data_IF_813894347287
#
_entry.id   IF_813894347287
#
_cell.length_a   1.000
_cell.length_b   1.000
_cell.length_c   1.000
_cell.angle_alpha   90.00
_cell.angle_beta   90.00
_cell.angle_gamma   90.00
#
_symmetry.space_group_name_H-M   'P 1'
#
loop_
_entity.id
_entity.type
_entity.pdbx_description
1 polymer ?
#
# COMPACT_ATOMS: atom_id res chain seq x y z
N UNK A 1 -15.41 -6.20 -19.17
CA UNK A 1 -14.11 -6.29 -18.78
C UNK A 1 -13.51 -4.75 -17.92
N UNK A 2 -12.99 -4.59 -16.96
CA UNK A 2 -12.72 -3.32 -16.55
C UNK A 2 -11.30 -3.07 -17.03
N UNK A 3 -11.30 -1.93 -17.73
CA UNK A 3 -9.88 -0.96 -18.68
C UNK A 3 -8.43 -1.70 -17.55
N UNK A 4 -7.61 -2.25 -18.08
CA UNK A 4 -6.57 -2.25 -17.11
C UNK A 4 -6.15 -0.81 -16.26
N UNK A 5 -6.15 0.44 -16.76
CA UNK A 5 -5.39 1.31 -15.77
C UNK A 5 -6.32 1.68 -15.10
N UNK A 6 -7.62 2.17 -14.84
CA UNK A 6 -9.13 2.09 -14.04
C UNK A 6 -9.05 0.78 -13.32
N UNK A 7 -8.57 -0.42 -13.17
CA UNK A 7 -8.40 -1.62 -12.53
C UNK A 7 -7.10 -0.97 -11.92
N UNK A 8 -5.58 -0.68 -12.37
CA UNK A 8 -4.90 -0.51 -11.52
C UNK A 8 -4.43 0.72 -10.28
N UNK A 9 -5.51 1.79 -10.83
CA UNK A 9 -5.50 3.18 -10.61
C UNK A 9 -6.46 2.56 -9.23
N UNK A 10 -7.23 1.88 -8.90
CA UNK A 10 -8.56 1.21 -8.05
C UNK A 10 -8.05 2.01 -6.66
N UNK A 11 -7.06 0.97 -6.17
CA UNK A 11 -6.62 1.15 -5.02
C UNK A 11 -6.05 2.36 -4.48
N UNK A 12 -5.07 3.04 -4.96
CA UNK A 12 -4.58 4.30 -5.50
C UNK A 12 -5.97 5.59 -5.11
N UNK A 13 -6.76 5.18 -5.66
CA UNK A 13 -8.43 6.21 -5.78
C UNK A 13 -8.94 5.86 -3.99
N UNK A 14 -9.17 4.68 -3.25
CA UNK A 14 -9.68 4.47 -2.09
C UNK A 14 -9.08 5.00 -1.16
N UNK A 15 -7.59 4.94 -1.21
CA UNK A 15 -6.64 5.34 0.02
C UNK A 15 -6.82 6.97 -0.55
N UNK A 16 -6.72 7.07 -1.43
CA UNK A 16 -6.45 9.19 -1.60
C UNK A 16 -7.65 9.26 -0.96
N UNK A 17 -8.98 8.80 -1.46
CA UNK A 17 -10.15 9.73 -0.41
C UNK A 17 -9.84 9.31 0.98
N UNK A 18 -9.74 8.24 1.36
CA UNK A 18 -9.69 7.60 2.64
C UNK A 18 -8.62 8.90 3.17
N UNK A 19 -7.63 9.00 3.01
CA UNK A 19 -6.15 10.19 3.39
C UNK A 19 -6.80 11.59 3.09
N UNK A 20 -7.88 12.05 2.08
CA UNK A 20 -8.33 13.38 1.98
C UNK A 20 -9.12 13.31 2.89
N UNK A 21 -10.44 12.49 3.39
CA UNK A 21 -11.62 12.71 4.01
C UNK A 21 -10.94 12.81 5.49
N UNK A 22 -9.62 11.87 5.91
CA UNK A 22 -9.28 11.87 7.29
C UNK A 22 -8.79 13.38 7.46
N UNK A 23 -8.67 13.91 6.35
CA UNK A 23 -7.60 15.49 6.81
C UNK A 23 -8.44 16.50 6.90
N UNK A 24 -9.17 16.35 6.17
CA UNK A 24 -10.32 17.58 5.81
C UNK A 24 -11.66 17.40 6.63
N UNK A 25 -12.04 16.24 6.94
CA UNK A 25 -13.25 16.21 8.15
C UNK A 25 -13.22 15.79 9.57
N UNK A 26 -13.86 16.01 10.31
CA UNK A 26 -13.96 16.48 12.18
C UNK A 26 -14.55 15.56 12.51
N UNK A 27 -15.68 15.23 12.00
CA UNK A 27 -17.11 14.62 12.43
C UNK A 27 -16.17 12.88 12.77
N UNK A 28 -16.82 12.40 14.15
CA UNK A 28 -16.54 10.97 14.49
C UNK A 28 -16.57 9.82 13.28
N UNK A 29 -18.64 9.70 12.90
CA UNK A 29 -18.70 9.28 11.62
C UNK A 29 -17.44 9.75 10.78
N UNK A 30 -17.46 10.22 10.17
CA UNK A 30 -16.45 10.26 9.04
C UNK A 30 -15.43 10.44 9.22
N UNK A 31 -14.31 10.36 10.38
CA UNK A 31 -13.13 10.06 10.81
C UNK A 31 -13.07 8.59 10.59
N UNK A 32 -14.09 7.38 11.03
CA UNK A 32 -14.66 5.91 10.96
C UNK A 32 -14.55 5.46 10.06
N UNK A 33 -15.23 6.32 8.73
CA UNK A 33 -15.60 6.01 7.22
C UNK A 33 -14.03 5.99 6.46
N UNK A 34 -13.23 6.95 6.87
CA UNK A 34 -12.49 7.64 6.24
C UNK A 34 -11.48 6.20 6.52
N UNK A 35 -11.22 5.82 7.72
CA UNK A 35 -10.15 4.07 8.25
C UNK A 35 -10.62 3.83 7.74
N UNK A 36 -11.81 3.18 7.52
CA UNK A 36 -12.28 1.89 6.77
C UNK A 36 -12.35 2.53 5.13
N UNK A 37 -12.54 2.64 4.83
CA UNK A 37 -12.06 3.48 3.06
C UNK A 37 -10.43 3.36 2.80
N UNK A 38 -9.68 3.79 3.84
CA UNK A 38 -8.28 3.73 3.92
C UNK A 38 -7.77 2.45 3.86
N UNK A 39 -8.09 1.30 4.86
CA UNK A 39 -8.14 -0.05 4.95
C UNK A 39 -8.43 -1.06 3.75
N UNK A 40 -10.12 -0.71 3.64
CA UNK A 40 -10.43 -1.25 2.02
C UNK A 40 -9.60 -0.51 0.79
N UNK A 41 -9.00 -0.06 0.73
CA UNK A 41 -7.88 0.40 -0.28
C UNK A 41 -6.54 -0.02 -0.12
N UNK A 42 -5.86 0.14 0.79
CA UNK A 42 -4.84 -0.82 1.54
C UNK A 42 -4.71 -2.55 1.63
N UNK A 43 -5.88 -2.73 1.78
CA UNK A 43 -6.72 -4.17 1.19
C UNK A 43 -6.36 -4.92 0.09
N UNK A 44 -6.86 -3.98 -0.93
CA UNK A 44 -7.14 -4.32 -2.39
C UNK A 44 -6.15 -4.29 -2.87
N UNK A 45 -4.83 -2.77 -2.45
CA UNK A 45 -3.77 -3.15 -3.37
C UNK A 45 -2.57 -3.87 -3.03
N UNK A 46 -2.81 -4.61 -1.39
CA UNK A 46 -1.80 -5.81 -0.75
C UNK A 46 -2.27 -6.80 -1.48
N UNK A 47 -3.59 -7.55 -2.50
CA UNK A 47 -4.17 -8.29 -3.08
C UNK A 47 -3.64 -8.28 -4.26
N UNK A 48 -3.40 -7.08 -4.92
CA UNK A 48 -2.97 -6.87 -6.23
C UNK A 48 -1.74 -7.14 -5.98
N UNK A 49 -1.00 -6.34 -5.35
CA UNK A 49 0.45 -6.66 -5.47
C UNK A 49 0.99 -8.19 -4.89
N UNK A 50 0.08 -8.86 -4.41
CA UNK A 50 0.57 -10.02 -4.07
C UNK A 50 0.09 -11.45 -5.50
N UNK A 51 -1.30 -10.96 -6.28
CA UNK A 51 -1.26 -10.96 -7.46
C UNK A 51 -0.33 -11.26 -8.67
N UNK A 52 0.74 -10.39 -8.65
CA UNK A 52 1.35 -9.11 -9.28
C UNK A 52 3.23 -10.40 -9.28
N UNK A 53 2.86 -11.90 -8.45
CA UNK A 53 4.05 -11.94 -7.54
C UNK A 53 3.66 -13.26 -8.53
N UNK A 54 4.86 -13.46 -9.44
CA UNK A 54 5.09 -15.25 -10.15
C UNK A 54 5.94 -15.75 -9.32
N UNK A 55 6.71 -15.45 -8.29
CA UNK A 55 7.43 -16.36 -7.37
C UNK A 55 6.77 -17.20 -6.66
N UNK A 56 7.24 -18.68 -6.79
CA UNK A 56 6.62 -19.51 -6.26
C UNK A 56 6.91 -19.53 -4.32
N UNK A 57 6.02 -20.30 -4.15
CA UNK A 57 5.98 -19.75 -2.68
C UNK A 57 7.16 -19.90 -1.63
N UNK A 58 7.82 -21.29 -2.31
CA UNK A 58 8.72 -22.16 -1.92
C UNK A 58 10.01 -21.37 -2.37
N UNK A 59 10.20 -20.23 -2.63
CA UNK A 59 11.29 -19.42 -3.18
C UNK A 59 11.15 -17.92 -2.19
N UNK A 60 10.34 -17.49 -1.65
CA UNK A 60 10.00 -16.22 -0.83
C UNK A 60 10.76 -16.53 0.51
N UNK A 61 11.44 -15.61 1.18
CA UNK A 61 12.34 -15.86 2.42
C UNK A 61 11.20 -15.18 2.97
N UNK A 62 11.35 -16.10 4.09
CA UNK A 62 10.41 -15.87 5.69
C UNK A 62 11.23 -14.67 5.99
N UNK A 63 10.42 -13.93 6.17
CA UNK A 63 10.85 -12.76 7.29
C UNK A 63 10.14 -13.37 8.64
N UNK A 64 10.92 -12.92 9.53
CA UNK A 64 10.57 -12.66 11.47
C UNK A 64 8.93 -12.08 11.38
N UNK A 65 8.52 -11.45 10.62
CA UNK A 65 7.17 -10.77 10.87
C UNK A 65 5.83 -12.11 10.06
N UNK A 66 4.89 -11.68 10.64
CA UNK A 66 3.70 -12.93 9.71
C UNK A 66 3.53 -11.53 8.36
N UNK A 67 3.91 -12.33 7.69
CA UNK A 67 3.22 -11.69 6.04
C UNK A 67 1.85 -10.65 6.10
N UNK A 68 1.18 -10.72 6.68
CA UNK A 68 -0.08 -10.11 6.92
C UNK A 68 0.42 -8.65 7.12
N UNK A 69 1.44 -8.44 8.25
CA UNK A 69 1.92 -6.96 9.09
C UNK A 69 2.54 -6.42 7.85
N UNK A 70 3.87 -7.32 7.88
CA UNK A 70 4.97 -6.73 6.73
C UNK A 70 3.85 -6.24 5.49
N UNK A 71 3.29 -6.93 4.88
CA UNK A 71 2.21 -6.38 3.89
C UNK A 71 1.62 -5.29 3.96
N UNK A 72 1.22 -4.79 5.30
CA UNK A 72 0.65 -3.65 5.45
C UNK A 72 1.09 -2.66 6.10
N UNK A 73 2.73 -2.71 6.25
CA UNK A 73 3.52 -1.93 6.44
C UNK A 73 3.74 -0.15 5.97
N UNK A 74 3.82 -0.02 4.41
CA UNK A 74 3.74 1.19 4.10
C UNK A 74 2.46 2.06 4.16
N UNK A 75 1.66 1.21 4.39
CA UNK A 75 0.09 1.93 5.05
C UNK A 75 0.02 2.34 6.44
N UNK A 76 0.46 1.48 6.88
CA UNK A 76 0.72 2.23 8.41
C UNK A 76 1.79 3.64 8.75
N UNK A 77 3.04 3.45 7.84
CA UNK A 77 3.89 4.63 8.01
C UNK A 77 2.44 5.81 6.68
N UNK A 78 2.30 5.45 6.08
CA UNK A 78 1.06 6.64 5.25
C UNK A 78 0.11 7.03 6.29
N UNK A 79 -0.65 6.06 7.38
CA UNK A 79 -1.59 6.21 8.01
C UNK A 79 -1.37 7.03 9.33
N UNK A 80 -0.05 6.88 9.84
CA UNK A 80 0.98 7.97 10.69
C UNK A 80 1.09 8.89 10.43
N UNK A 81 1.82 9.22 9.22
CA UNK A 81 2.30 10.76 8.48
C UNK A 81 0.70 11.55 8.39
N UNK A 82 -0.35 10.79 8.06
CA UNK A 82 -1.77 11.71 8.13
C UNK A 82 -2.28 11.92 9.26
N UNK A 83 -2.24 11.19 9.99
CA UNK A 83 -2.74 11.20 11.78
C UNK A 83 -1.97 12.32 12.09
N UNK A 84 -0.05 12.42 11.81
CA UNK A 84 0.35 13.53 12.05
C UNK A 84 0.38 15.28 11.69
N UNK A 85 -0.13 14.64 10.42
CA UNK A 85 -0.86 16.02 9.45
C UNK A 85 -2.19 16.55 10.28
N UNK A 86 -2.76 15.73 10.68
CA UNK A 86 -4.60 16.29 11.41
C UNK A 86 -3.97 16.69 12.58
N UNK A 87 -3.16 15.91 13.73
CA UNK A 87 -3.25 16.77 15.07
C UNK A 87 -2.06 17.22 15.64
N UNK A 88 -0.91 16.95 14.89
CA UNK A 88 0.44 17.72 15.06
C UNK A 88 0.76 18.76 13.70
N UNK A 89 -0.36 19.52 13.14
CA UNK A 89 0.32 20.62 12.44
C UNK A 89 1.23 21.88 12.57
N UNK A 90 1.72 21.72 13.84
CA UNK A 90 2.96 23.01 14.12
C UNK A 90 3.91 22.32 14.80
N UNK A 91 4.88 22.94 14.72
CA UNK A 91 6.35 22.59 15.21
C UNK A 91 6.83 21.28 14.56
N UNK A 92 7.67 20.70 15.06
CA UNK A 92 8.30 19.27 14.82
C UNK A 92 7.54 17.94 13.79
N UNK A 93 5.99 18.53 14.32
CA UNK A 93 4.86 17.65 13.35
C UNK A 93 4.52 17.24 12.03
N UNK A 94 5.13 18.55 11.16
CA UNK A 94 5.01 18.34 9.84
C UNK A 94 6.27 17.75 9.14
N UNK A 95 7.55 18.14 9.65
CA UNK A 95 8.61 17.04 9.09
C UNK A 95 8.43 15.98 9.36
N UNK A 96 7.97 15.70 10.65
CA UNK A 96 7.98 14.02 11.14
C UNK A 96 6.98 13.28 10.09
N UNK A 97 5.98 14.23 9.66
CA UNK A 97 5.07 13.70 8.87
C UNK A 97 5.87 13.42 7.61
N UNK A 98 6.40 14.71 6.77
CA UNK A 98 7.02 14.51 5.33
C UNK A 98 7.83 13.06 5.72
N UNK A 99 8.92 13.09 6.45
CA UNK A 99 9.65 12.10 6.43
C UNK A 99 9.37 10.75 6.22
N UNK A 100 7.99 10.66 7.38
CA UNK A 100 6.97 9.10 7.05
C UNK A 100 6.50 8.62 6.09
N UNK A 101 5.58 10.09 5.75
CA UNK A 101 5.25 10.06 4.34
C UNK A 101 5.73 9.28 2.60
N UNK A 102 7.04 9.81 2.86
CA UNK A 102 8.17 10.27 2.03
C UNK A 102 8.86 8.70 2.14
N UNK A 103 9.02 8.21 3.17
CA UNK A 103 9.46 6.41 3.30
C UNK A 103 8.58 5.65 2.96
N UNK A 104 7.19 5.89 3.27
CA UNK A 104 6.01 4.99 2.98
C UNK A 104 5.85 4.74 1.66
N UNK A 105 5.90 5.94 0.98
CA UNK A 105 6.11 6.31 -0.93
C UNK A 105 6.84 5.10 -1.52
N UNK A 106 8.43 5.71 -0.82
CA UNK A 106 9.44 5.31 -1.34
C UNK A 106 9.03 3.23 -1.43
N UNK A 107 8.74 2.73 0.12
CA UNK A 107 8.52 1.60 0.27
C UNK A 107 7.41 1.05 -1.00
N UNK A 108 6.29 1.81 -1.02
CA UNK A 108 5.32 1.04 -2.17
C UNK A 108 6.09 1.32 -3.53
N UNK A 109 6.85 2.31 -4.15
CA UNK A 109 7.35 2.20 -5.14
C UNK A 109 8.46 1.16 -5.42
N UNK A 110 9.21 0.79 -4.00
CA UNK A 110 10.09 -0.60 -4.58
C UNK A 110 9.16 -1.67 -4.64
N UNK A 111 7.77 -1.92 -3.93
CA UNK A 111 6.76 -3.06 -4.25
C UNK A 111 6.35 -2.54 -5.62
N UNK A 112 5.97 -1.65 -6.16
CA UNK A 112 5.45 -1.94 -7.12
C UNK A 112 6.57 -2.30 -8.50
N UNK A 113 8.14 -1.77 -8.16
CA UNK A 113 9.09 -2.41 -9.08
C UNK A 113 9.46 -3.46 -9.55
N UNK A 114 9.85 -4.03 -7.83
CA UNK A 114 10.03 -5.54 -8.34
C UNK A 114 9.25 -6.59 -7.89
N UNK A 115 7.89 -6.55 -7.79
CA UNK A 115 6.45 -7.23 -8.04
C UNK A 115 5.78 -6.87 -9.51
N UNK A 116 6.79 -6.56 -10.41
CA UNK A 116 6.01 -7.25 -11.78
C UNK A 116 5.89 -8.21 -12.45
N UNK A 117 4.77 -8.90 -12.84
CA UNK A 117 4.65 -10.04 -13.85
C UNK A 117 5.74 -9.88 -14.64
N UNK A 118 6.36 -11.08 -14.59
CA UNK A 118 7.53 -11.24 -15.49
C UNK A 118 6.79 -12.57 -15.94
N UNK A 119 6.57 -12.53 -17.43
CA UNK A 119 5.85 -13.65 -18.29
C UNK A 119 7.09 -15.04 -18.11
N UNK A 120 6.97 -16.03 -17.33
CA UNK A 120 7.36 -17.11 -17.68
C UNK A 120 8.11 -17.35 -19.11
N UNK A 121 9.56 -16.87 -18.82
CA UNK A 121 10.19 -17.25 -20.17
C UNK A 121 10.26 -18.73 -20.21
N UNK A 122 9.61 -19.54 -21.47
CA UNK A 122 9.38 -20.55 -21.60
C UNK A 122 10.02 -21.89 -21.33
N UNK A 123 10.27 -22.03 -19.78
CA UNK A 123 11.71 -22.65 -19.29
C UNK A 123 11.27 -24.11 -20.33
N UNK A 124 12.02 -23.82 -21.33
CA UNK A 124 12.15 -25.54 -22.34
C UNK A 124 12.81 -25.98 -21.07
N UNK A 125 12.00 -27.44 -20.42
CA UNK A 125 12.62 -28.24 -19.63
C UNK A 125 13.87 -29.29 -20.93
N UNK A 126 15.09 -29.19 -20.79
CA UNK A 126 15.65 -30.65 -21.80
C UNK A 126 15.02 -31.73 -21.38
N UNK A 127 14.17 -32.31 -22.34
CA UNK A 127 14.10 -33.86 -21.75
C UNK A 127 15.20 -34.69 -21.62
N UNK A 128 15.64 -35.67 -20.61
CA UNK A 128 16.40 -36.20 -20.06
C UNK A 128 15.67 -37.58 -19.81
#
# INVERSE_FOLDING_TARGET
MLSKPVYEVLPLGYISVGTLSLLMLDQGFAIVSALVMFFIGAQIYNMRSQNRRTDPLRKRKSGVWPSSIYNLTPFIYLLVATLIFKFLPSGIGPIAGICLMTYSLYILVRRSSYRRHCLPCSQRYPNF
#
